data_IF_691978277930
#
_entry.id   IF_691978277930
#
_cell.length_a   1.000
_cell.length_b   1.000
_cell.length_c   1.000
_cell.angle_alpha   90.00
_cell.angle_beta   90.00
_cell.angle_gamma   90.00
#
_symmetry.space_group_name_H-M   'P 1'
#
loop_
_entity.id
_entity.type
_entity.pdbx_description
1 polymer ?
#
# COMPACT_ATOMS: atom_id res chain seq x y z
N UNK A 1 -36.31 -49.10 25.72
CA UNK A 1 -36.93 -49.25 24.56
C UNK A 1 -36.38 -49.15 23.22
N UNK A 2 -35.95 -49.93 22.30
CA UNK A 2 -35.36 -49.63 20.95
C UNK A 2 -34.61 -48.58 20.12
N UNK A 3 -33.34 -49.02 20.25
CA UNK A 3 -32.04 -48.47 19.43
C UNK A 3 -32.58 -48.84 17.81
N UNK A 4 -32.59 -47.73 17.11
CA UNK A 4 -32.34 -47.92 15.74
C UNK A 4 -30.53 -47.32 15.38
N UNK A 5 -29.97 -48.64 14.60
CA UNK A 5 -28.81 -48.62 14.31
C UNK A 5 -29.06 -47.78 12.83
N UNK A 6 -28.21 -46.96 12.06
CA UNK A 6 -28.38 -47.13 10.48
C UNK A 6 -27.08 -47.16 10.22
N UNK A 7 -26.90 -48.14 9.05
CA UNK A 7 -25.64 -48.83 8.45
C UNK A 7 -24.75 -47.65 7.78
N UNK A 8 -23.38 -47.78 8.03
CA UNK A 8 -22.30 -47.46 7.50
C UNK A 8 -22.37 -47.61 6.20
N UNK A 9 -21.86 -47.12 5.16
CA UNK A 9 -21.78 -47.43 3.47
C UNK A 9 -20.23 -47.29 3.42
N UNK A 10 -19.62 -47.81 2.82
CA UNK A 10 -17.93 -48.11 2.84
C UNK A 10 -17.81 -48.14 1.52
N UNK A 11 -17.53 -46.72 1.17
CA UNK A 11 -16.95 -45.89 -0.03
C UNK A 11 -15.51 -47.04 -0.47
N UNK A 12 -15.26 -47.97 -1.70
CA UNK A 12 -14.34 -48.50 -2.42
C UNK A 12 -13.31 -47.73 -3.40
N UNK A 13 -12.45 -47.71 -2.84
CA UNK A 13 -11.08 -47.23 -3.34
C UNK A 13 -10.60 -48.10 -4.73
N UNK A 14 -10.75 -47.76 -6.02
CA UNK A 14 -10.13 -47.82 -6.89
C UNK A 14 -8.72 -47.62 -7.51
N UNK A 15 -7.74 -48.03 -7.66
CA UNK A 15 -6.61 -47.21 -7.83
C UNK A 15 -6.52 -47.66 -9.53
N UNK A 16 -6.60 -47.02 -10.52
CA UNK A 16 -6.25 -47.42 -11.60
C UNK A 16 -5.12 -46.41 -12.45
N UNK A 17 -3.78 -46.75 -12.49
CA UNK A 17 -3.32 -45.76 -13.01
C UNK A 17 -3.36 -45.96 -14.68
N UNK A 18 -3.25 -45.05 -15.50
CA UNK A 18 -2.48 -45.01 -16.96
C UNK A 18 -1.59 -43.37 -16.94
N UNK A 19 -0.49 -43.91 -17.27
CA UNK A 19 0.47 -42.15 -17.67
C UNK A 19 -0.33 -42.12 -19.05
N UNK A 20 -0.69 -40.38 -19.06
CA UNK A 20 -0.96 -40.66 -20.82
C UNK A 20 -0.17 -39.64 -20.74
N UNK A 21 0.87 -39.03 -21.16
CA UNK A 21 1.72 -37.95 -21.72
C UNK A 21 1.08 -36.98 -23.12
N UNK A 22 0.37 -36.56 -22.38
CA UNK A 22 -0.42 -35.74 -23.26
C UNK A 22 0.30 -34.28 -23.63
N UNK A 23 0.88 -34.61 -25.05
CA UNK A 23 1.29 -32.89 -25.20
C UNK A 23 -0.17 -32.53 -25.27
N UNK A 24 -0.23 -31.05 -24.76
CA UNK A 24 -1.20 -29.82 -24.85
C UNK A 24 -0.63 -28.79 -26.06
N UNK A 25 -1.05 -29.11 -27.05
CA UNK A 25 -1.03 -28.60 -28.17
C UNK A 25 -2.02 -27.33 -28.26
N UNK A 26 -1.17 -26.22 -27.81
CA UNK A 26 -2.70 -24.75 -27.33
C UNK A 26 -2.67 -24.26 -29.00
N UNK A 27 -3.94 -24.71 -29.38
CA UNK A 27 -4.58 -23.81 -30.33
C UNK A 27 -4.40 -22.68 -30.18
N UNK A 28 -3.87 -22.04 -30.70
CA UNK A 28 -3.84 -20.35 -31.47
C UNK A 28 -4.95 -20.44 -32.27
N UNK A 29 -5.84 -19.47 -31.56
CA UNK A 29 -7.07 -18.77 -33.04
C UNK A 29 -6.36 -18.39 -34.37
N UNK A 30 -7.06 -19.38 -35.34
CA UNK A 30 -6.22 -18.73 -36.75
C UNK A 30 -6.92 -17.68 -37.00
N UNK A 31 -6.72 -16.73 -37.32
CA UNK A 31 -6.33 -15.11 -38.26
C UNK A 31 -5.94 -15.50 -39.44
N UNK A 32 -6.84 -16.34 -40.13
CA UNK A 32 -6.95 -16.14 -41.53
C UNK A 32 -5.73 -15.10 -42.21
N UNK A 33 -4.87 -15.97 -42.29
CA UNK A 33 -3.75 -15.07 -43.23
C UNK A 33 -4.30 -16.26 -44.84
N UNK A 34 -4.55 -15.44 -45.82
CA UNK A 34 -4.10 -15.40 -46.71
C UNK A 34 -2.75 -15.48 -47.31
N UNK A 35 -2.48 -17.25 -48.08
CA UNK A 35 -1.25 -17.25 -48.73
C UNK A 35 -0.62 -16.59 -49.64
N UNK A 36 0.24 -15.49 -49.43
CA UNK A 36 0.66 -14.75 -50.46
C UNK A 36 2.36 -15.14 -51.02
N UNK A 37 2.83 -15.96 -51.00
CA UNK A 37 4.20 -16.63 -51.39
C UNK A 37 5.19 -15.26 -51.75
N UNK A 38 6.34 -15.12 -51.42
CA UNK A 38 7.29 -14.76 -51.38
C UNK A 38 7.43 -13.49 -51.21
N UNK A 39 7.76 -13.28 -49.97
CA UNK A 39 9.35 -12.43 -49.35
C UNK A 39 9.87 -12.65 -47.84
N UNK A 40 10.84 -12.64 -47.85
CA UNK A 40 11.44 -12.13 -46.37
C UNK A 40 9.98 -11.63 -45.71
N UNK A 41 9.96 -11.60 -44.32
CA UNK A 41 9.36 -11.02 -43.95
C UNK A 41 10.24 -10.18 -43.24
N UNK A 42 10.29 -8.96 -43.34
CA UNK A 42 10.63 -7.96 -42.29
C UNK A 42 9.38 -7.95 -41.57
N UNK A 43 10.13 -8.48 -39.87
CA UNK A 43 8.52 -7.89 -38.83
C UNK A 43 8.20 -6.42 -39.03
N UNK A 44 7.03 -6.31 -39.83
CA UNK A 44 6.52 -5.11 -39.34
C UNK A 44 5.99 -5.02 -37.85
N UNK A 45 6.52 -3.60 -37.35
CA UNK A 45 6.27 -3.11 -35.64
C UNK A 45 4.91 -2.89 -35.66
N UNK A 46 3.69 -3.60 -35.26
CA UNK A 46 2.41 -3.01 -35.02
C UNK A 46 2.43 -2.32 -33.66
N UNK A 47 1.58 -1.45 -33.75
CA UNK A 47 0.75 -0.56 -32.54
C UNK A 47 0.14 -1.78 -31.99
N UNK A 48 0.49 -1.84 -30.38
CA UNK A 48 0.05 -2.53 -29.29
C UNK A 48 -0.70 -2.11 -28.63
N UNK A 49 -1.87 -2.41 -27.65
CA UNK A 49 -2.40 -1.49 -26.55
C UNK A 49 -1.22 -2.26 -25.60
N UNK A 50 -1.78 -1.56 -24.87
CA UNK A 50 -0.58 -1.72 -23.07
C UNK A 50 -0.78 -3.32 -22.70
N UNK A 51 -1.90 -3.47 -22.24
CA UNK A 51 -2.69 -4.83 -22.12
C UNK A 51 -1.66 -6.28 -22.72
N UNK A 52 -1.48 -6.18 -24.28
CA UNK A 52 -1.25 -6.50 -25.22
C UNK A 52 0.15 -6.90 -25.54
N UNK A 53 0.91 -5.66 -25.06
CA UNK A 53 2.67 -5.39 -24.89
C UNK A 53 2.78 -5.55 -23.50
N UNK A 54 1.94 -6.10 -22.21
CA UNK A 54 2.20 -6.93 -21.24
C UNK A 54 2.28 -8.34 -21.74
N UNK A 55 1.35 -8.70 -22.17
CA UNK A 55 1.13 -10.12 -22.93
C UNK A 55 2.30 -10.44 -23.54
N UNK A 56 2.71 -10.00 -24.36
CA UNK A 56 3.63 -10.20 -25.33
C UNK A 56 4.88 -10.10 -24.96
N UNK A 57 5.33 -9.45 -23.42
CA UNK A 57 6.27 -8.69 -22.61
C UNK A 57 6.48 -10.51 -22.07
N UNK A 58 5.55 -10.90 -21.63
CA UNK A 58 5.67 -12.10 -20.94
C UNK A 58 5.98 -13.61 -21.45
N UNK A 59 5.23 -13.51 -22.50
CA UNK A 59 5.57 -14.54 -23.76
C UNK A 59 6.93 -14.67 -24.19
N UNK A 60 7.54 -12.98 -24.36
CA UNK A 60 9.33 -13.25 -24.75
C UNK A 60 9.81 -12.72 -24.03
N UNK A 61 9.88 -12.82 -22.65
CA UNK A 61 10.72 -13.26 -21.36
C UNK A 61 10.83 -14.53 -21.28
N UNK A 62 9.88 -15.80 -21.77
CA UNK A 62 10.47 -16.98 -21.57
C UNK A 62 10.88 -17.55 -22.78
N UNK A 63 10.66 -17.16 -23.88
CA UNK A 63 11.48 -17.80 -25.28
C UNK A 63 12.51 -17.40 -25.31
N UNK A 64 12.92 -16.08 -25.03
CA UNK A 64 14.60 -15.32 -24.72
C UNK A 64 15.40 -15.85 -23.93
N UNK A 65 14.77 -16.53 -22.70
CA UNK A 65 15.47 -17.29 -21.69
C UNK A 65 16.30 -15.99 -21.17
N UNK A 66 18.02 -16.25 -21.41
CA UNK A 66 18.84 -15.77 -20.36
C UNK A 66 19.31 -14.55 -21.28
N UNK A 67 18.95 -14.58 -22.72
CA UNK A 67 19.34 -13.18 -23.73
C UNK A 67 17.82 -12.54 -23.38
N UNK A 68 16.85 -12.57 -22.52
CA UNK A 68 16.13 -11.46 -22.40
C UNK A 68 16.87 -10.39 -21.52
N UNK A 69 16.58 -9.22 -21.36
CA UNK A 69 17.23 -7.88 -20.89
C UNK A 69 16.28 -7.03 -20.20
N UNK A 70 15.06 -7.32 -20.47
CA UNK A 70 13.75 -6.32 -19.55
C UNK A 70 13.11 -5.63 -21.17
N UNK A 71 12.05 -5.28 -20.72
CA UNK A 71 11.10 -4.39 -21.77
C UNK A 71 10.21 -3.44 -21.44
N UNK A 72 10.01 -2.54 -22.15
CA UNK A 72 9.65 -1.90 -21.75
C UNK A 72 8.28 -1.42 -23.38
N UNK A 73 7.14 -0.43 -22.75
CA UNK A 73 6.06 0.34 -23.40
C UNK A 73 6.31 1.41 -23.74
N UNK A 74 6.54 1.38 -25.06
CA UNK A 74 6.63 2.97 -25.11
C UNK A 74 4.81 3.61 -26.15
N UNK A 75 4.56 3.96 -24.97
CA UNK A 75 3.37 4.81 -25.82
C UNK A 75 3.47 5.47 -26.06
N UNK A 76 4.15 6.38 -26.60
CA UNK A 76 4.09 7.47 -27.74
C UNK A 76 4.11 6.60 -29.12
N UNK A 77 4.48 5.39 -29.58
CA UNK A 77 4.41 4.75 -30.39
C UNK A 77 3.97 3.53 -30.37
N UNK A 78 3.49 3.14 -29.19
CA UNK A 78 2.65 1.79 -29.23
C UNK A 78 3.51 0.59 -29.40
N UNK A 79 4.36 0.82 -29.07
CA UNK A 79 5.39 -0.19 -29.26
C UNK A 79 5.98 -0.77 -28.07
N UNK A 80 6.24 -2.39 -27.98
CA UNK A 80 6.85 -3.05 -26.94
C UNK A 80 8.44 -2.86 -27.07
N UNK A 81 9.16 -2.32 -26.61
CA UNK A 81 10.60 -2.71 -26.71
C UNK A 81 11.03 -4.06 -25.58
N UNK A 82 11.80 -4.64 -26.34
CA UNK A 82 11.97 -5.33 -25.58
C UNK A 82 14.26 -5.63 -25.87
N UNK A 83 14.39 -5.52 -24.53
CA UNK A 83 15.91 -5.28 -24.69
C UNK A 83 16.72 -7.44 -24.70
N UNK A 84 17.83 -7.13 -25.68
CA UNK A 84 18.45 -8.70 -25.58
C UNK A 84 20.07 -8.40 -25.95
N UNK A 85 20.30 -9.29 -24.59
CA UNK A 85 21.63 -9.35 -24.88
C UNK A 85 22.43 -10.25 -26.13
N UNK A 86 23.66 -10.02 -26.49
CA UNK A 86 24.14 -11.21 -27.98
C UNK A 86 23.18 -10.57 -28.71
N UNK A 87 23.58 -11.74 -29.96
CA UNK A 87 22.99 -11.70 -31.16
C UNK A 87 22.17 -13.03 -31.62
N UNK A 88 21.46 -13.32 -32.71
CA UNK A 88 21.65 -14.75 -33.14
C UNK A 88 19.50 -14.60 -33.15
N UNK A 89 19.13 -16.11 -33.27
CA UNK A 89 17.56 -16.25 -32.93
C UNK A 89 17.05 -15.90 -32.36
N UNK A 90 17.21 -15.40 -31.17
CA UNK A 90 16.15 -14.85 -29.98
C UNK A 90 15.67 -13.47 -30.29
N UNK A 91 16.93 -12.82 -30.88
CA UNK A 91 16.37 -11.12 -31.67
C UNK A 91 15.46 -11.46 -32.70
N UNK A 92 15.68 -12.46 -33.88
CA UNK A 92 14.86 -12.41 -35.16
C UNK A 92 13.21 -13.23 -34.15
N UNK A 93 13.71 -14.18 -33.44
CA UNK A 93 12.15 -14.06 -32.82
C UNK A 93 10.89 -13.15 -32.12
N UNK A 94 12.09 -12.44 -31.16
CA UNK A 94 11.47 -11.26 -30.85
C UNK A 94 10.87 -10.13 -32.02
N UNK A 95 11.73 -9.52 -33.05
CA UNK A 95 11.06 -9.39 -34.34
C UNK A 95 10.04 -10.01 -34.77
N UNK A 96 9.82 -11.45 -35.51
CA UNK A 96 8.94 -12.11 -35.78
C UNK A 96 7.58 -11.56 -35.03
N UNK A 97 7.68 -11.49 -33.76
CA UNK A 97 6.02 -11.34 -32.65
C UNK A 97 6.08 -10.04 -32.78
N UNK A 98 6.87 -9.06 -33.46
CA UNK A 98 6.03 -7.92 -33.38
C UNK A 98 6.81 -6.34 -32.33
N UNK A 99 7.78 -7.27 -31.94
CA UNK A 99 8.59 -6.18 -31.25
C UNK A 99 9.62 -5.32 -31.46
N UNK A 100 10.16 -4.07 -30.76
CA UNK A 100 11.14 -3.26 -31.39
C UNK A 100 12.38 -4.15 -30.36
N UNK A 101 13.35 -4.72 -30.94
CA UNK A 101 14.24 -4.91 -30.10
C UNK A 101 15.55 -4.10 -29.89
N UNK A 102 15.80 -3.55 -29.20
CA UNK A 102 17.30 -2.97 -28.48
C UNK A 102 18.59 -3.95 -27.91
N UNK A 103 19.58 -4.26 -28.98
CA UNK A 103 20.61 -4.76 -28.16
C UNK A 103 21.25 -3.82 -26.90
N UNK A 104 21.41 -4.72 -25.87
CA UNK A 104 21.98 -4.45 -24.50
C UNK A 104 23.25 -4.75 -24.03
N UNK A 105 24.15 -4.42 -23.31
CA UNK A 105 24.91 -4.71 -22.31
C UNK A 105 24.80 -5.83 -21.42
N UNK A 106 23.62 -4.90 -20.34
CA UNK A 106 23.34 -5.65 -19.26
C UNK A 106 22.26 -7.23 -19.37
N UNK A 107 22.76 -7.84 -18.91
CA UNK A 107 21.82 -9.13 -18.65
C UNK A 107 20.58 -8.75 -17.58
N UNK A 108 19.58 -9.68 -17.25
CA UNK A 108 18.84 -9.14 -16.44
C UNK A 108 19.50 -9.77 -15.21
N UNK A 109 20.28 -10.88 -15.33
CA UNK A 109 21.52 -11.34 -14.35
C UNK A 109 22.01 -10.62 -13.99
N UNK A 110 23.08 -9.96 -14.96
CA UNK A 110 23.32 -8.78 -14.62
C UNK A 110 23.25 -7.76 -13.29
N UNK A 111 22.13 -7.23 -13.83
CA UNK A 111 21.28 -5.87 -13.28
C UNK A 111 20.71 -6.10 -11.98
N UNK A 112 20.24 -7.83 -12.02
CA UNK A 112 19.67 -8.33 -10.54
C UNK A 112 21.13 -8.87 -9.32
N UNK A 113 22.31 -8.86 -9.73
CA UNK A 113 23.46 -9.26 -9.24
C UNK A 113 23.99 -7.72 -8.59
N UNK A 114 23.83 -7.02 -9.12
CA UNK A 114 23.69 -5.40 -9.32
C UNK A 114 23.02 -4.93 -7.90
N UNK A 115 21.52 -5.08 -8.21
CA UNK A 115 20.67 -4.54 -7.27
C UNK A 115 21.11 -5.53 -5.61
N UNK A 116 21.41 -6.88 -6.05
CA UNK A 116 21.89 -7.31 -4.46
C UNK A 116 22.97 -6.84 -4.07
N UNK A 117 24.02 -6.41 -4.61
CA UNK A 117 25.10 -5.57 -4.06
C UNK A 117 24.67 -4.30 -3.69
N UNK A 118 23.98 -3.60 -4.16
CA UNK A 118 23.62 -2.61 -3.48
C UNK A 118 22.64 -2.75 -2.38
N UNK A 119 21.79 -3.84 -1.62
CA UNK A 119 21.30 -4.22 -0.84
C UNK A 119 22.18 -4.53 0.29
N UNK A 120 23.10 -5.41 -0.10
CA UNK A 120 24.35 -5.34 0.83
C UNK A 120 25.09 -5.23 1.44
N UNK A 121 25.58 -3.73 0.29
CA UNK A 121 27.09 -2.85 0.57
C UNK A 121 26.41 -1.36 1.28
N UNK A 122 25.04 -1.09 0.17
CA UNK A 122 24.55 -0.21 0.28
C UNK A 122 23.21 0.13 0.63
N UNK A 123 22.73 -0.42 1.56
CA UNK A 123 21.26 -0.27 2.41
C UNK A 123 21.87 0.58 3.29
N UNK A 124 21.43 2.03 2.88
CA UNK A 124 21.29 3.25 3.61
C UNK A 124 20.19 3.98 3.70
N UNK A 125 19.66 4.82 4.80
CA UNK A 125 18.41 4.92 5.00
C UNK A 125 18.15 6.65 3.91
N UNK A 126 17.48 6.47 3.09
CA UNK A 126 17.53 7.60 2.05
C UNK A 126 17.94 7.32 0.66
N UNK A 127 17.86 5.68 1.25
CA UNK A 127 18.35 5.42 -0.95
C UNK A 127 17.43 4.37 -1.53
N UNK A 128 17.13 4.53 -2.72
CA UNK A 128 16.59 3.72 -3.25
C UNK A 128 16.65 3.13 -4.54
N UNK A 129 16.82 1.94 -5.41
CA UNK A 129 17.26 1.83 -6.60
C UNK A 129 15.93 0.46 -7.53
N UNK A 130 15.90 0.78 -8.85
CA UNK A 130 15.15 0.24 -9.46
C UNK A 130 15.75 -0.19 -10.37
N UNK A 131 15.47 -1.24 -11.31
CA UNK A 131 16.00 -1.52 -12.80
C UNK A 131 15.14 -0.69 -13.96
N UNK A 132 16.06 -0.21 -14.31
CA UNK A 132 15.40 1.02 -15.40
C UNK A 132 15.63 -0.16 -17.05
N UNK A 133 14.28 -0.29 -17.90
CA UNK A 133 15.06 -1.39 -19.18
C UNK A 133 15.39 -0.69 -19.84
N UNK A 134 14.82 0.98 -20.29
CA UNK A 134 14.63 2.56 -21.11
C UNK A 134 16.32 2.13 -20.78
N UNK A 135 16.82 2.42 -20.15
CA UNK A 135 18.49 3.02 -20.00
C UNK A 135 19.28 1.41 -19.65
N UNK A 136 18.61 -0.05 -19.50
CA UNK A 136 19.46 -0.99 -19.31
C UNK A 136 20.71 -0.86 -18.10
N UNK A 137 19.64 -0.03 -17.41
CA UNK A 137 20.80 0.00 -15.63
C UNK A 137 19.67 -0.18 -14.35
N UNK A 138 20.23 0.06 -13.23
CA UNK A 138 20.21 0.10 -12.12
C UNK A 138 20.10 1.46 -11.63
N UNK A 139 19.01 1.95 -11.86
CA UNK A 139 18.78 3.61 -10.84
C UNK A 139 18.97 3.72 -9.58
N UNK A 140 20.16 4.11 -9.23
CA UNK A 140 20.32 4.26 -8.21
C UNK A 140 19.97 5.98 -7.48
N UNK A 141 18.84 6.31 -6.42
CA UNK A 141 18.60 7.23 -6.08
C UNK A 141 18.71 7.47 -4.57
N UNK A 142 19.60 8.97 -3.99
CA UNK A 142 19.59 8.97 -2.55
C UNK A 142 19.13 10.53 -2.30
N UNK A 143 18.70 10.36 -1.62
CA UNK A 143 17.67 11.48 -0.70
C UNK A 143 18.63 12.87 -0.31
N UNK A 144 17.87 14.01 0.06
CA UNK A 144 18.36 14.99 0.67
C UNK A 144 19.86 14.57 2.05
N UNK A 145 18.98 13.60 2.75
CA UNK A 145 19.70 13.30 4.14
C UNK A 145 20.78 12.36 3.55
N UNK A 146 21.17 11.70 2.64
CA UNK A 146 22.28 11.30 2.08
C UNK A 146 23.23 11.90 1.61
N UNK A 147 24.50 12.43 2.67
CA UNK A 147 25.73 13.03 2.52
C UNK A 147 26.73 12.61 3.11
N UNK A 148 27.69 13.40 2.76
CA UNK A 148 29.02 13.33 3.45
C UNK A 148 29.42 11.61 3.43
N UNK A 149 29.95 10.65 4.74
CA UNK A 149 30.29 9.53 4.48
C UNK A 149 29.18 8.39 3.92
N UNK A 150 27.76 8.72 4.10
CA UNK A 150 26.45 8.16 3.51
C UNK A 150 27.23 7.92 1.90
N UNK A 151 27.11 9.36 1.30
CA UNK A 151 27.44 9.19 0.16
C UNK A 151 28.36 8.63 -0.68
N UNK A 152 29.40 9.20 0.24
CA UNK A 152 31.08 8.48 -0.34
C UNK A 152 30.69 7.00 -0.51
N UNK A 153 30.37 6.25 0.63
CA UNK A 153 30.10 4.75 0.51
C UNK A 153 28.97 4.64 -0.66
N UNK A 154 28.08 4.76 -0.53
CA UNK A 154 27.13 4.94 -2.04
C UNK A 154 27.48 5.00 -2.85
N UNK A 155 28.23 5.72 -3.64
CA UNK A 155 28.60 6.23 -4.60
C UNK A 155 30.15 5.07 -4.80
N UNK A 156 30.98 4.90 -4.25
CA UNK A 156 31.77 3.94 -4.17
C UNK A 156 31.30 2.72 -4.41
N UNK A 157 30.44 2.38 -3.98
CA UNK A 157 29.66 0.87 -4.06
C UNK A 157 29.09 1.17 -5.45
N UNK A 158 28.54 1.89 -6.40
CA UNK A 158 27.86 2.17 -7.47
C UNK A 158 29.01 1.97 -8.67
N UNK A 159 30.20 3.02 -8.33
CA UNK A 159 31.50 2.48 -8.69
C UNK A 159 31.66 1.39 -9.23
N UNK A 160 31.52 0.41 -8.12
CA UNK A 160 32.10 -0.83 -7.88
C UNK A 160 31.24 -1.52 -8.71
N UNK A 161 29.98 -1.69 -9.25
CA UNK A 161 29.40 -1.84 -9.66
C UNK A 161 29.70 -2.53 -11.48
N UNK A 162 30.69 -1.86 -11.74
CA UNK A 162 31.30 -1.99 -13.01
C UNK A 162 30.70 -0.53 -14.24
N UNK A 163 31.47 -0.23 -14.64
CA UNK A 163 30.70 0.85 -15.84
C UNK A 163 29.64 0.60 -16.79
N UNK A 164 28.75 1.66 -16.78
CA UNK A 164 27.54 1.48 -17.25
C UNK A 164 26.50 0.12 -16.66
N UNK A 165 26.64 -0.34 -15.56
CA UNK A 165 25.40 -1.23 -14.91
C UNK A 165 24.91 -0.26 -14.16
N UNK A 166 25.04 0.59 -13.69
CA UNK A 166 24.34 1.75 -12.80
C UNK A 166 24.41 2.93 -12.63
N UNK A 167 23.36 3.96 -12.44
CA UNK A 167 23.49 5.53 -12.12
C UNK A 167 22.97 5.79 -10.97
N UNK A 168 23.79 6.84 -10.43
CA UNK A 168 23.42 7.12 -9.10
C UNK A 168 23.06 9.03 -9.45
N UNK A 169 21.73 8.89 -8.82
CA UNK A 169 20.81 10.38 -9.23
C UNK A 169 21.23 10.88 -7.46
N UNK A 170 21.16 12.29 -7.19
CA UNK A 170 20.05 12.87 -5.90
C UNK A 170 18.62 13.04 -6.50
N UNK A 171 17.73 12.71 -5.27
CA UNK A 171 16.68 13.22 -5.38
C UNK A 171 16.32 13.92 -4.31
N UNK A 172 15.01 15.47 -4.70
CA UNK A 172 15.21 16.11 -3.73
C UNK A 172 14.50 15.14 -2.86
N UNK A 173 13.53 15.84 -1.22
CA UNK A 173 12.96 15.73 -0.06
C UNK A 173 13.44 14.00 0.50
N UNK A 174 13.21 13.62 1.13
CA UNK A 174 13.61 12.23 2.20
C UNK A 174 12.54 10.97 1.81
N UNK A 175 13.00 9.89 1.47
CA UNK A 175 12.33 8.77 1.33
C UNK A 175 11.98 8.62 3.10
N UNK A 176 10.62 8.64 2.95
CA UNK A 176 9.58 8.54 4.33
C UNK A 176 8.35 7.63 4.45
N UNK A 177 8.25 6.28 4.92
CA UNK A 177 6.92 6.21 4.83
C UNK A 177 5.88 7.09 5.13
N UNK A 178 4.78 6.99 4.61
CA UNK A 178 3.81 7.79 4.25
C UNK A 178 2.96 7.21 6.07
N UNK A 179 2.21 8.23 6.67
CA UNK A 179 1.04 7.63 7.86
C UNK A 179 -0.04 7.75 7.51
N UNK A 180 -0.83 6.84 7.13
CA UNK A 180 -1.80 7.04 6.47
C UNK A 180 -2.94 6.83 7.23
N UNK A 181 -4.78 7.29 7.12
CA UNK A 181 -5.53 6.78 8.11
C UNK A 181 -5.36 5.37 8.75
N UNK A 182 -5.76 4.66 9.84
CA UNK A 182 -5.44 3.56 10.31
C UNK A 182 -4.20 3.66 11.43
N UNK A 183 -3.11 4.13 11.04
CA UNK A 183 -1.88 3.77 11.23
C UNK A 183 -1.63 3.89 13.14
N UNK A 184 -0.84 3.52 13.31
CA UNK A 184 -0.83 3.66 14.57
C UNK A 184 0.09 4.74 15.11
N UNK A 185 -0.49 5.70 15.88
CA UNK A 185 0.44 6.63 16.49
C UNK A 185 0.52 6.82 18.07
N UNK A 186 1.90 6.68 18.64
CA UNK A 186 2.70 6.62 19.97
C UNK A 186 2.95 8.23 20.33
N UNK A 187 2.78 7.99 22.14
CA UNK A 187 2.92 9.19 22.49
C UNK A 187 4.05 8.55 24.11
N UNK A 188 5.27 9.13 24.41
CA UNK A 188 5.39 8.88 25.89
C UNK A 188 5.13 9.99 26.70
N UNK A 189 4.60 9.48 27.34
CA UNK A 189 3.75 10.51 28.65
C UNK A 189 4.89 9.93 29.95
N UNK A 190 4.85 10.68 30.88
CA UNK A 190 4.77 10.10 32.67
C UNK A 190 3.67 9.28 33.23
N UNK A 191 4.47 7.96 33.14
CA UNK A 191 3.90 6.69 33.54
C UNK A 191 3.60 5.77 32.71
N UNK A 192 4.19 5.62 30.86
CA UNK A 192 4.15 4.95 30.02
C UNK A 192 4.05 5.55 28.90
N UNK A 193 3.88 4.57 28.12
CA UNK A 193 3.04 5.08 26.44
C UNK A 193 2.03 5.22 26.22
N UNK A 194 1.37 6.29 25.57
CA UNK A 194 -0.18 5.67 24.93
C UNK A 194 0.19 5.81 23.77
N UNK A 195 -0.90 5.15 23.26
CA UNK A 195 -1.29 4.54 21.60
C UNK A 195 -2.40 5.10 21.09
N UNK A 196 -2.86 5.58 19.96
CA UNK A 196 -3.52 6.13 19.26
C UNK A 196 -3.54 5.49 17.82
N UNK A 197 -4.81 5.88 17.11
CA UNK A 197 -4.71 5.61 15.39
C UNK A 197 -5.01 7.18 15.20
N UNK A 198 -4.19 7.26 13.35
CA UNK A 198 -4.50 8.06 13.03
C UNK A 198 -5.66 8.16 12.41
N UNK A 199 -6.47 9.27 12.36
CA UNK A 199 -7.61 9.22 11.79
C UNK A 199 -7.69 9.67 10.20
N UNK A 200 -7.62 10.75 9.83
CA UNK A 200 -7.72 11.37 8.54
C UNK A 200 -6.39 12.24 8.55
N UNK A 201 -5.58 12.56 7.21
CA UNK A 201 -4.66 13.27 6.75
C UNK A 201 -6.08 13.94 6.36
N UNK A 202 -5.55 15.62 6.76
CA UNK A 202 -6.08 16.84 6.13
C UNK A 202 -5.42 18.29 5.88
N UNK A 203 -5.49 19.37 5.67
CA UNK A 203 -4.85 20.06 5.27
C UNK A 203 -5.16 21.12 6.20
N UNK A 204 -4.28 21.93 7.34
CA UNK A 204 -5.30 22.59 8.41
C UNK A 204 -5.34 24.50 7.30
N UNK A 205 -6.20 25.04 8.34
CA UNK A 205 -6.35 26.48 7.76
C UNK A 205 -5.24 27.12 7.35
N UNK A 206 -4.08 27.10 7.84
CA UNK A 206 -2.88 27.83 6.96
C UNK A 206 -1.96 27.44 6.28
N UNK A 207 -2.84 25.96 5.72
CA UNK A 207 -2.18 25.09 4.68
C UNK A 207 -1.31 24.29 5.41
N UNK A 208 -0.82 24.02 6.39
CA UNK A 208 0.25 23.26 6.69
C UNK A 208 -0.48 21.79 6.84
N UNK A 209 0.17 20.58 6.78
CA UNK A 209 -0.19 19.15 6.57
C UNK A 209 -0.14 18.88 8.47
N UNK A 210 -1.50 18.42 8.39
CA UNK A 210 -2.05 17.86 9.65
C UNK A 210 -2.52 16.32 9.79
N UNK A 211 -3.26 15.96 10.93
CA UNK A 211 -4.53 14.85 10.64
C UNK A 211 -5.07 14.80 12.04
N UNK A 212 -6.23 14.08 11.79
CA UNK A 212 -7.33 14.22 12.81
C UNK A 212 -7.32 13.02 13.34
N UNK A 213 -7.47 13.35 14.77
CA UNK A 213 -7.59 11.56 16.07
C UNK A 213 -8.47 11.96 17.11
N UNK A 214 -8.62 11.38 17.51
CA UNK A 214 -9.85 11.41 18.74
C UNK A 214 -9.11 12.43 19.48
N UNK A 215 -10.13 13.22 20.61
CA UNK A 215 -9.51 14.47 21.24
C UNK A 215 -9.34 13.83 22.41
N UNK A 216 -9.85 12.63 23.42
CA UNK A 216 -8.92 11.97 24.53
C UNK A 216 -7.17 12.35 23.92
N UNK A 217 -7.04 11.55 22.70
CA UNK A 217 -5.74 11.25 22.44
C UNK A 217 -4.82 12.33 22.77
N UNK A 218 -5.37 13.52 22.18
CA UNK A 218 -4.75 15.05 22.06
C UNK A 218 -4.79 15.35 23.34
N UNK A 219 -5.38 15.32 24.52
CA UNK A 219 -5.56 16.19 25.73
C UNK A 219 -4.29 15.22 26.76
N UNK A 220 -4.63 13.52 26.31
CA UNK A 220 -3.51 12.82 26.66
C UNK A 220 -2.05 12.92 26.94
N UNK A 221 -2.01 13.21 25.09
CA UNK A 221 -0.85 13.62 24.67
C UNK A 221 -0.35 14.53 24.17
N UNK A 222 0.44 15.56 24.00
CA UNK A 222 1.07 16.91 23.07
C UNK A 222 1.34 16.51 21.95
N UNK A 223 2.59 15.92 21.90
CA UNK A 223 3.43 15.27 21.03
C UNK A 223 3.08 13.23 20.30
N UNK A 224 3.38 13.29 19.14
CA UNK A 224 2.97 12.26 18.58
C UNK A 224 4.32 11.79 17.81
N UNK A 225 4.29 10.11 17.57
CA UNK A 225 5.50 9.75 16.50
C UNK A 225 4.78 8.65 15.86
N UNK A 226 5.48 7.91 14.67
CA UNK A 226 4.90 6.55 13.93
C UNK A 226 5.61 4.91 14.03
N UNK A 227 5.76 5.17 15.76
CA UNK A 227 6.35 4.02 16.20
C UNK A 227 7.29 4.40 18.31
N UNK A 228 6.83 3.41 18.47
CA UNK A 228 7.07 3.36 20.03
C UNK A 228 8.42 4.42 20.78
N UNK A 229 9.22 4.00 20.14
CA UNK A 229 10.37 4.67 20.12
C UNK A 229 11.11 6.07 19.59
N UNK A 230 10.20 6.29 18.73
CA UNK A 230 10.29 7.41 17.54
C UNK A 230 10.33 8.76 17.86
N UNK A 231 11.03 9.45 17.18
CA UNK A 231 10.96 10.97 18.11
C UNK A 231 9.59 11.61 17.48
N UNK A 232 9.28 12.21 17.99
CA UNK A 232 7.80 13.67 17.77
C UNK A 232 7.97 13.82 16.22
N UNK A 233 6.72 13.42 15.63
CA UNK A 233 6.61 13.79 14.21
C UNK A 233 5.51 14.94 14.49
N UNK A 234 4.84 15.11 14.99
CA UNK A 234 3.53 16.07 15.05
C UNK A 234 3.30 16.36 16.26
N UNK A 235 2.69 17.49 16.54
CA UNK A 235 2.19 18.45 17.90
C UNK A 235 0.92 18.43 18.00
N UNK A 236 -0.01 18.49 18.61
CA UNK A 236 -1.78 18.87 18.92
C UNK A 236 -1.45 20.26 18.47
N UNK A 237 -2.19 20.83 17.72
CA UNK A 237 -3.19 22.23 17.87
C UNK A 237 -4.38 22.14 18.33
N UNK A 238 -4.98 21.55 18.49
CA UNK A 238 -6.65 21.78 19.07
C UNK A 238 -6.64 20.38 19.15
N UNK A 239 -7.48 20.22 20.62
CA UNK A 239 -8.05 18.82 21.12
C UNK A 239 -9.61 19.26 21.88
N UNK A 240 -10.10 18.48 21.35
CA UNK A 240 -11.74 18.44 21.94
C UNK A 240 -12.33 17.11 22.89
N UNK A 241 -12.33 17.39 24.61
CA UNK A 241 -12.89 16.12 25.29
C UNK A 241 -12.93 16.58 26.47
N UNK A 242 -13.12 15.90 27.66
CA UNK A 242 -15.01 15.80 27.13
C UNK A 242 -15.68 17.23 26.59
N UNK A 243 -17.12 16.35 26.31
CA UNK A 243 -17.81 17.18 26.11
C UNK A 243 -18.43 17.51 24.74
N UNK A 244 -18.71 18.91 24.39
CA UNK A 244 -19.50 18.55 22.79
C UNK A 244 -18.67 17.94 21.60
N UNK A 245 -17.91 16.82 21.67
CA UNK A 245 -16.95 16.00 20.98
C UNK A 245 -15.89 15.38 21.54
N UNK A 246 -15.56 14.50 20.47
CA UNK A 246 -13.99 14.04 20.55
C UNK A 246 -12.80 14.02 19.38
N UNK A 247 -12.23 15.22 19.54
CA UNK A 247 -11.66 15.33 18.32
C UNK A 247 -10.53 16.19 18.36
N UNK A 248 -8.68 15.57 17.48
CA UNK A 248 -8.44 16.60 17.71
C UNK A 248 -7.56 16.88 16.56
N UNK A 249 -6.71 18.18 16.15
CA UNK A 249 -6.18 18.19 15.00
C UNK A 249 -4.74 18.41 15.62
N UNK A 250 -4.07 17.34 14.67
CA UNK A 250 -2.66 17.12 15.08
C UNK A 250 -1.96 17.82 13.79
N UNK A 251 -0.96 19.16 14.18
CA UNK A 251 0.03 19.03 12.98
C UNK A 251 1.78 18.67 12.94
N UNK A 252 1.56 17.83 11.45
CA UNK A 252 3.18 17.30 11.17
C UNK A 252 3.91 18.27 11.81
N UNK A 253 5.12 18.52 12.47
CA UNK A 253 5.94 19.85 12.68
C UNK A 253 7.43 19.61 11.32
N UNK A 254 7.53 18.68 10.58
CA UNK A 254 7.78 18.80 9.11
C UNK A 254 6.56 20.16 8.24
N UNK A 255 6.73 20.80 8.07
CA UNK A 255 5.90 21.47 6.40
C UNK A 255 5.94 20.70 5.47
N UNK A 256 7.16 20.17 5.00
CA UNK A 256 7.39 19.42 3.84
C UNK A 256 6.80 17.71 3.95
N UNK A 257 6.21 17.21 5.10
CA UNK A 257 5.41 16.29 5.25
C UNK A 257 4.35 15.97 4.28
N UNK A 258 4.72 14.63 3.38
CA UNK A 258 3.54 13.88 2.54
C UNK A 258 2.07 13.38 3.26
N UNK A 259 1.61 14.26 3.31
CA UNK A 259 -0.10 13.51 4.18
C UNK A 259 -1.23 13.28 2.98
N UNK A 260 -1.20 12.17 2.28
CA UNK A 260 -1.89 11.78 1.48
C UNK A 260 -3.17 11.22 2.25
N UNK A 261 -4.18 11.78 1.26
CA UNK A 261 -5.32 11.70 2.17
C UNK A 261 -6.26 10.19 1.69
N UNK A 262 -5.41 9.68 2.81
CA UNK A 262 -5.86 8.07 2.17
C UNK A 262 -6.21 7.33 3.77
N UNK A 263 -6.61 6.06 3.48
CA UNK A 263 -6.41 4.58 4.32
C UNK A 263 -5.81 3.42 4.55
N UNK A 264 -5.36 3.78 5.09
CA UNK A 264 -4.35 2.15 4.79
C UNK A 264 -4.95 1.06 5.58
N UNK A 265 -5.77 0.19 4.86
CA UNK A 265 -6.96 -0.43 4.79
C UNK A 265 -6.26 -2.00 5.33
N UNK A 266 -4.76 -2.70 5.22
CA UNK A 266 -3.89 -2.89 5.64
C UNK A 266 -3.94 -4.08 4.40
N UNK A 267 -2.98 -4.90 4.58
CA UNK A 267 -2.64 -6.06 3.13
C UNK A 267 -2.14 -5.65 2.04
N UNK A 268 -1.81 -3.98 2.09
CA UNK A 268 -1.44 -3.26 1.28
C UNK A 268 -2.57 -2.88 0.40
N UNK A 269 -3.94 -2.66 0.90
CA UNK A 269 -4.73 -1.85 0.15
C UNK A 269 -5.09 -0.45 0.74
N UNK A 270 -5.48 0.34 -0.22
CA UNK A 270 -5.38 1.99 0.33
C UNK A 270 -6.68 2.14 -0.47
N UNK A 271 -7.66 2.70 0.58
CA UNK A 271 -8.52 3.46 0.33
C UNK A 271 -8.57 5.05 0.43
N UNK A 272 -8.26 5.55 -1.16
CA UNK A 272 -8.54 6.98 -1.15
C UNK A 272 -9.66 7.83 -0.72
N UNK A 273 -9.59 8.99 0.27
CA UNK A 273 -10.84 9.67 0.91
C UNK A 273 -10.62 10.69 0.18
N UNK A 274 -12.12 11.45 -0.38
CA UNK A 274 -11.84 12.21 -1.69
C UNK A 274 -13.14 13.13 -1.02
N UNK A 275 -13.83 13.35 0.13
CA UNK A 275 -14.78 13.99 0.86
C UNK A 275 -14.74 13.46 2.28
N UNK A 276 -15.39 14.57 2.95
CA UNK A 276 -16.12 14.41 4.27
C UNK A 276 -17.68 13.69 3.70
N UNK A 277 -18.13 13.08 4.86
CA UNK A 277 -19.67 12.94 4.75
C UNK A 277 -20.48 12.52 5.79
N UNK A 278 -22.19 13.20 6.06
CA UNK A 278 -22.31 13.05 6.91
C UNK A 278 -23.07 11.09 7.24
N UNK A 279 -23.60 10.77 8.49
CA UNK A 279 -23.68 9.67 8.65
C UNK A 279 -24.99 9.10 8.49
N UNK A 280 -25.22 8.34 7.49
CA UNK A 280 -26.63 7.72 7.55
C UNK A 280 -27.22 6.66 8.49
N UNK A 281 -28.41 6.17 9.39
CA UNK A 281 -28.85 5.11 9.83
C UNK A 281 -29.08 3.92 8.68
N UNK A 282 -28.50 3.01 9.43
CA UNK A 282 -28.29 1.57 8.07
C UNK A 282 -27.29 1.65 6.95
N UNK A 283 -26.63 2.66 6.85
CA UNK A 283 -25.69 2.75 5.54
C UNK A 283 -24.20 1.87 6.38
N UNK A 284 -23.68 1.17 5.38
CA UNK A 284 -22.41 0.10 5.28
C UNK A 284 -21.41 0.93 5.97
N UNK A 285 -20.68 0.97 6.56
CA UNK A 285 -19.68 1.50 6.86
C UNK A 285 -17.84 0.87 7.36
N UNK A 286 -17.23 1.62 7.57
CA UNK A 286 -15.87 0.77 7.66
C UNK A 286 -14.86 1.18 8.67
N UNK A 287 -14.83 0.93 9.69
CA UNK A 287 -13.37 0.91 10.59
C UNK A 287 -12.03 0.73 10.47
N UNK A 288 -11.37 1.23 10.25
CA UNK A 288 -9.31 1.34 10.60
C UNK A 288 -9.10 1.85 11.89
N UNK A 289 -8.63 1.14 12.74
CA UNK A 289 -8.04 1.24 13.99
C UNK A 289 -6.88 0.35 13.75
N UNK A 290 -5.33 1.22 14.44
CA UNK A 290 -4.08 0.17 14.85
C UNK A 290 -4.19 -0.98 15.30
N UNK A 291 -4.98 -1.23 16.54
CA UNK A 291 -5.20 -2.25 17.64
C UNK A 291 -5.55 -3.67 16.21
N UNK A 292 -7.13 -3.51 16.45
CA UNK A 292 -7.83 -4.70 15.46
C UNK A 292 -7.54 -4.96 13.84
N UNK A 293 -7.21 -3.12 13.48
CA UNK A 293 -7.14 -3.76 11.76
C UNK A 293 -8.37 -3.44 11.08
N UNK A 294 -8.87 -3.63 10.34
CA UNK A 294 -10.25 -3.44 9.45
C UNK A 294 -11.33 -3.98 9.65
N UNK A 295 -12.29 -3.23 9.97
CA UNK A 295 -13.79 -4.23 10.29
C UNK A 295 -14.44 -3.44 9.59
N UNK A 296 -15.76 -4.06 9.37
CA UNK A 296 -16.75 -3.47 9.08
C UNK A 296 -18.02 -3.38 10.03
N UNK A 297 -19.78 -3.10 9.27
CA UNK A 297 -20.52 -2.87 10.21
C UNK A 297 -21.64 -1.69 9.78
N UNK A 298 -22.80 -1.44 10.45
CA UNK A 298 -23.48 -0.43 10.10
C UNK A 298 -23.84 0.57 11.13
N UNK A 299 -24.18 1.97 10.54
CA UNK A 299 -24.81 2.70 11.27
C UNK A 299 -25.82 2.66 12.06
N UNK A 300 -26.02 2.25 13.43
CA UNK A 300 -27.39 2.15 14.08
C UNK A 300 -27.87 3.27 14.75
N UNK A 301 -27.05 4.66 14.55
CA UNK A 301 -27.84 5.55 15.72
C UNK A 301 -26.91 6.71 15.35
N UNK A 302 -27.24 8.01 15.65
CA UNK A 302 -26.77 9.53 15.45
C UNK A 302 -27.06 10.13 16.97
N UNK A 303 -26.14 11.01 17.06
CA UNK A 303 -26.55 12.22 18.17
C UNK A 303 -26.46 11.83 19.39
N UNK A 304 -25.39 10.41 19.70
CA UNK A 304 -25.48 9.77 20.64
C UNK A 304 -24.94 10.11 21.54
N UNK A 305 -25.20 10.26 23.26
CA UNK A 305 -24.54 10.78 24.26
C UNK A 305 -23.84 9.66 24.79
N UNK A 306 -22.37 9.49 25.09
CA UNK A 306 -21.81 8.48 26.02
C UNK A 306 -20.97 8.61 27.01
N UNK A 307 -20.97 7.99 27.83
CA UNK A 307 -20.78 8.48 29.21
C UNK A 307 -19.71 7.65 29.49
N UNK A 308 -18.41 8.03 29.52
CA UNK A 308 -16.99 7.34 29.91
C UNK A 308 -16.98 7.47 31.28
N UNK A 309 -15.79 5.61 31.60
CA UNK A 309 -15.31 6.57 32.98
C UNK A 309 -14.07 7.27 32.64
N UNK A 310 -14.14 8.22 33.70
CA UNK A 310 -12.43 8.89 33.44
C UNK A 310 -11.33 8.30 33.80
N UNK A 311 -10.50 8.49 32.95
CA UNK A 311 -9.12 8.17 33.06
C UNK A 311 -8.38 9.19 34.19
N UNK A 312 -8.76 10.36 33.93
CA UNK A 312 -8.26 11.37 35.10
C UNK A 312 -8.84 11.20 36.68
N UNK A 313 -9.97 10.86 37.17
CA UNK A 313 -10.78 10.55 38.12
C UNK A 313 -11.73 9.31 38.12
N UNK A 314 -10.77 8.24 39.20
CA UNK A 314 -11.37 7.07 39.49
C UNK A 314 -12.95 7.09 39.41
N UNK A 315 -13.58 8.73 39.93
CA UNK A 315 -15.15 8.85 40.21
C UNK A 315 -16.02 9.41 39.18
N UNK A 316 -14.76 10.38 38.50
CA UNK A 316 -15.44 10.95 37.41
C UNK A 316 -16.23 10.22 36.03
N UNK A 317 -16.69 11.15 35.32
CA UNK A 317 -17.86 10.57 34.45
C UNK A 317 -17.06 11.94 33.19
N UNK A 318 -16.43 11.09 32.51
CA UNK A 318 -16.52 12.21 31.02
C UNK A 318 -17.51 11.78 29.84
N UNK A 319 -18.55 12.90 29.81
CA UNK A 319 -19.97 12.63 28.95
C UNK A 319 -19.49 13.37 27.48
N UNK A 320 -19.79 12.54 26.45
CA UNK A 320 -19.25 12.92 24.87
C UNK A 320 -20.90 13.00 24.19
N UNK A 321 -20.90 14.15 23.94
CA UNK A 321 -22.00 14.49 22.90
C UNK A 321 -22.17 13.62 21.57
N UNK A 322 -23.42 13.93 20.73
CA UNK A 322 -22.90 14.50 19.23
C UNK A 322 -21.98 13.19 18.19
N UNK A 323 -21.82 11.68 18.95
CA UNK A 323 -21.54 10.55 18.46
C UNK A 323 -22.37 10.24 17.49
N UNK A 324 -21.69 9.19 16.25
CA UNK A 324 -22.36 8.28 15.53
C UNK A 324 -22.25 6.99 16.18
N UNK A 325 -23.26 6.50 16.68
CA UNK A 325 -23.15 5.07 16.78
C UNK A 325 -22.85 3.59 15.56
N UNK A 326 -22.18 3.03 16.15
CA UNK A 326 -22.55 1.65 15.25
C UNK A 326 -22.34 0.10 15.78
N UNK A 327 -22.35 -0.85 15.07
CA UNK A 327 -21.97 -2.03 15.06
C UNK A 327 -20.85 -2.46 15.19
N UNK A 328 -20.30 -1.85 14.26
CA UNK A 328 -18.78 -2.20 14.56
C UNK A 328 -17.92 -1.84 15.49
N UNK A 329 -17.24 -2.95 15.86
CA UNK A 329 -16.06 -3.36 16.98
C UNK A 329 -15.32 -2.70 16.84
N UNK A 330 -14.32 -2.48 18.40
CA UNK A 330 -13.29 -1.63 18.71
C UNK A 330 -12.34 -2.00 20.01
N UNK A 331 -11.44 -1.79 19.97
CA UNK A 331 -10.59 -2.49 20.86
C UNK A 331 -9.53 -0.85 21.31
N UNK A 332 -8.86 -1.24 23.01
CA UNK A 332 -7.88 0.05 23.39
C UNK A 332 -7.17 0.28 21.75
N UNK A 333 -6.78 1.39 21.40
CA UNK A 333 -5.66 1.87 20.36
C UNK A 333 -6.52 1.65 19.24
N UNK A 334 -7.37 1.65 19.14
CA UNK A 334 -8.36 1.98 17.91
C UNK A 334 -8.34 3.72 17.80
N UNK A 335 -8.51 3.67 19.09
CA UNK A 335 -9.10 5.54 19.22
C UNK A 335 -8.48 6.23 18.22
N UNK A 336 -9.44 7.37 17.59
CA UNK A 336 -9.18 7.96 16.75
C UNK A 336 -9.02 8.00 15.37
N UNK A 337 -8.95 6.30 15.04
CA UNK A 337 -8.72 5.34 14.01
C UNK A 337 -10.22 6.30 12.73
N UNK A 338 -10.03 6.06 11.73
CA UNK A 338 -11.07 6.11 10.25
C UNK A 338 -12.33 5.25 10.91
N UNK A 339 -13.69 6.49 10.68
CA UNK A 339 -14.63 5.49 10.11
C UNK A 339 -14.53 6.17 8.29
N UNK A 340 -15.24 5.02 7.87
CA UNK A 340 -15.42 5.89 6.71
C UNK A 340 -16.14 4.85 5.53
N UNK A 341 -16.71 5.45 4.12
CA UNK A 341 -17.31 4.75 3.36
C UNK A 341 -16.61 3.53 2.48
N UNK A 342 -16.73 2.73 1.57
CA UNK A 342 -16.13 1.75 0.81
C UNK A 342 -16.01 2.98 -0.40
N UNK A 343 -16.44 4.09 -0.73
CA UNK A 343 -16.65 4.79 -1.65
C UNK A 343 -15.67 6.00 -1.61
N UNK A 344 -14.79 5.93 -0.37
CA UNK A 344 -14.16 7.09 -0.11
C UNK A 344 -14.55 8.39 0.66
N UNK A 345 -15.70 8.39 1.10
CA UNK A 345 -15.88 9.23 2.50
C UNK A 345 -15.95 8.63 3.26
N UNK A 346 -15.01 9.91 3.96
CA UNK A 346 -14.91 10.06 5.70
C UNK A 346 -16.27 10.19 6.33
N UNK A 347 -16.02 9.57 7.56
CA UNK A 347 -17.34 9.58 8.54
C UNK A 347 -17.12 9.98 9.48
N UNK A 348 -16.19 9.56 9.83
CA UNK A 348 -16.15 9.63 11.63
C UNK A 348 -14.67 9.31 11.84
N UNK A 349 -14.23 9.27 13.50
CA UNK A 349 -13.10 9.09 14.01
C UNK A 349 -13.42 8.22 15.32
N UNK A 350 -12.64 7.04 15.42
CA UNK A 350 -12.90 6.23 16.57
C UNK A 350 -12.98 7.37 18.49
N UNK A 351 -14.17 7.10 19.32
CA UNK A 351 -14.18 7.74 20.34
C UNK A 351 -14.08 6.70 21.28
N UNK A 352 -14.70 5.49 21.73
CA UNK A 352 -15.09 4.73 22.20
C UNK A 352 -15.76 3.53 22.29
N UNK A 353 -16.14 2.59 22.65
CA UNK A 353 -17.39 1.50 22.98
C UNK A 353 -17.20 0.27 23.77
N UNK A 354 -18.24 -0.28 23.81
CA UNK A 354 -18.13 -1.78 24.42
C UNK A 354 -18.22 -2.72 24.01
N UNK A 355 -17.38 -3.70 24.51
CA UNK A 355 -17.19 -4.99 23.66
C UNK A 355 -16.03 -5.27 22.78
N UNK A 356 -15.71 -6.09 22.16
CA UNK A 356 -14.55 -6.66 21.72
C UNK A 356 -14.64 -6.81 19.86
N UNK A 357 -13.39 -6.90 19.41
CA UNK A 357 -13.87 -7.82 18.32
C UNK A 357 -14.00 -9.61 17.92
N UNK A 358 -14.10 -10.10 18.93
CA UNK A 358 -14.17 -11.45 18.79
C UNK A 358 -15.66 -11.67 19.41
N UNK A 359 -16.13 -10.74 20.06
CA UNK A 359 -17.41 -11.24 20.82
C UNK A 359 -18.74 -9.81 20.15
N UNK A 360 -18.08 -9.20 19.18
CA UNK A 360 -18.64 -7.70 19.04
C UNK A 360 -19.09 -7.07 20.00
N UNK A 361 -19.78 -5.25 19.27
CA UNK A 361 -19.69 -4.65 20.17
C UNK A 361 -20.16 -3.45 20.13
N UNK A 362 -20.31 -2.20 20.61
CA UNK A 362 -21.14 -1.01 20.08
C UNK A 362 -20.04 0.23 20.10
N UNK A 363 -19.63 0.48 19.10
CA UNK A 363 -18.55 1.71 18.71
C UNK A 363 -19.28 2.81 18.42
N UNK A 364 -18.66 4.09 19.25
CA UNK A 364 -19.21 5.43 18.84
C UNK A 364 -18.10 6.18 18.58
N UNK A 365 -18.30 6.96 17.29
CA UNK A 365 -17.61 7.67 16.42
C UNK A 365 -18.01 9.45 16.62
N UNK A 366 -16.82 9.98 16.75
CA UNK A 366 -16.94 11.27 16.36
C UNK A 366 -17.61 11.69 15.06
N UNK A 367 -18.51 12.26 14.49
CA UNK A 367 -18.57 12.79 13.26
C UNK A 367 -17.34 13.52 12.33
N UNK A 368 -16.48 13.57 11.56
CA UNK A 368 -15.68 13.94 10.91
C UNK A 368 -16.06 15.49 10.32
N UNK A 369 -17.10 15.34 9.84
CA UNK A 369 -17.61 17.03 9.48
C UNK A 369 -18.02 17.68 11.00
N UNK A 370 -18.01 17.63 11.82
CA UNK A 370 -17.69 18.54 13.12
C UNK A 370 -16.13 18.91 13.14
N UNK A 371 -15.24 17.94 12.99
CA UNK A 371 -14.17 17.64 13.28
C UNK A 371 -13.11 18.97 11.94
N UNK A 372 -13.45 18.95 11.34
CA UNK A 372 -13.11 19.96 9.86
C UNK A 372 -13.55 21.34 9.85
#
# INVERSE_FOLDING_TARGET
>A
MSHKRMPKRKAAIAVGGVAALGAAALLLPNAMASQDKGTAATGTVRPLKATDATTLAAQLKQSLGGQFAGAYYDSAKRQLVVNAVGDGDAVARAKSAGAVVRQVENSTADLQSAARTLRTKAAIPGTAWAVDPRTNKVIVSADSTVTGAKWDRLESTVDGLGSGTATLKKTGGTFKTFVSGGDAIFSQVQGGNVRCSLGFNVTASDGSPAFLTAGHCGVAAKQWSDSETGQPLATVDQATFPGEGDFSLVKYDDPATEAPSEVNAGNGQIVQITQAAEATVGSAVFRMGSTTGLHDGQVTGLDATVNFQSETDPNGVDTVTGLIQTDVCAEPGDSGGSLFTQEGAAIGLTSGGSGDCTSGGETFFQPVTTAL
#
